data_IF_262255995263
#
_entry.id   IF_262255995263
#
_cell.length_a   1.000
_cell.length_b   1.000
_cell.length_c   1.000
_cell.angle_alpha   90.00
_cell.angle_beta   90.00
_cell.angle_gamma   90.00
#
_symmetry.space_group_name_H-M   'P 1'
#
loop_
_entity.id
_entity.type
_entity.pdbx_description
1 polymer ?
#
# COMPACT_ATOMS: atom_id res chain seq x y z
N UNK A 1 -5.46 -3.10 24.74
CA UNK A 1 -5.69 -3.53 26.16
C UNK A 1 -5.73 -5.38 26.13
N UNK A 2 -3.85 -5.63 26.23
CA UNK A 2 -3.87 -6.99 26.17
C UNK A 2 -3.87 -7.35 27.94
N UNK A 3 -3.50 -9.26 27.44
CA UNK A 3 -3.20 -9.81 28.70
C UNK A 3 -1.77 -9.79 28.71
N UNK A 4 -1.25 -9.50 30.04
CA UNK A 4 0.18 -8.90 30.37
C UNK A 4 0.84 -10.95 29.76
N UNK A 5 0.31 -11.92 30.35
CA UNK A 5 1.03 -13.38 30.25
C UNK A 5 1.28 -13.45 28.69
N UNK A 6 0.08 -12.75 27.38
CA UNK A 6 0.16 -12.76 26.33
C UNK A 6 0.77 -11.94 25.39
N UNK A 7 1.09 -10.94 25.87
CA UNK A 7 2.26 -9.78 25.47
C UNK A 7 3.30 -10.86 25.84
N UNK A 8 3.59 -11.19 26.99
CA UNK A 8 5.25 -11.28 27.07
C UNK A 8 5.50 -12.42 26.31
N UNK A 9 4.20 -13.50 25.82
CA UNK A 9 4.34 -14.85 25.31
C UNK A 9 4.90 -14.28 23.69
N UNK A 10 3.25 -13.06 22.78
CA UNK A 10 3.55 -12.69 21.70
C UNK A 10 5.33 -11.71 21.30
N UNK A 11 5.92 -11.30 22.50
CA UNK A 11 7.25 -10.16 22.43
C UNK A 11 8.49 -11.96 22.80
N UNK A 12 7.77 -12.94 22.67
CA UNK A 12 9.09 -14.78 22.73
C UNK A 12 9.46 -14.21 23.87
N UNK A 13 9.51 -13.68 25.15
CA UNK A 13 9.95 -14.17 26.61
C UNK A 13 9.83 -14.95 27.11
N UNK A 14 9.47 -16.39 26.73
CA UNK A 14 9.85 -17.19 27.59
C UNK A 14 8.05 -18.24 26.10
N UNK A 15 7.92 -19.56 27.07
CA UNK A 15 7.07 -20.42 27.20
C UNK A 15 5.78 -19.86 28.37
N UNK A 16 4.49 -20.28 28.12
CA UNK A 16 3.27 -19.35 28.59
C UNK A 16 3.57 -19.88 30.03
N UNK A 17 4.03 -21.01 30.79
CA UNK A 17 4.43 -21.32 31.93
C UNK A 17 6.15 -20.53 32.58
N UNK A 18 7.07 -19.99 31.23
CA UNK A 18 8.04 -19.40 32.01
C UNK A 18 7.45 -17.81 32.52
N UNK A 19 7.34 -17.74 30.95
CA UNK A 19 6.07 -15.86 31.31
C UNK A 19 5.06 -15.96 32.90
N UNK A 20 4.16 -16.85 33.15
CA UNK A 20 3.53 -16.97 34.02
C UNK A 20 4.21 -17.15 35.33
N UNK A 21 5.80 -17.35 35.64
CA UNK A 21 6.80 -17.55 36.79
C UNK A 21 7.19 -16.17 36.80
N UNK A 22 7.91 -15.88 35.54
CA UNK A 22 8.17 -14.33 35.62
C UNK A 22 7.39 -13.12 36.27
N UNK A 23 6.21 -13.05 35.88
CA UNK A 23 5.09 -12.19 36.10
C UNK A 23 5.04 -12.42 37.67
N UNK A 24 4.36 -13.74 38.08
CA UNK A 24 4.67 -14.31 39.75
C UNK A 24 5.88 -13.63 40.23
N UNK A 25 7.02 -13.78 40.01
CA UNK A 25 7.98 -13.06 40.24
C UNK A 25 8.36 -11.81 40.76
N UNK A 26 7.25 -11.13 40.25
CA UNK A 26 7.57 -9.72 40.11
C UNK A 26 8.24 -9.31 39.57
N UNK A 27 8.89 -10.01 38.52
CA UNK A 27 10.08 -9.16 37.58
C UNK A 27 9.85 -8.25 36.46
N UNK A 28 8.34 -7.91 35.85
CA UNK A 28 7.53 -7.50 34.90
C UNK A 28 6.60 -5.95 35.39
N UNK A 29 7.14 -5.11 35.28
CA UNK A 29 6.17 -4.16 35.75
C UNK A 29 5.54 -3.12 34.63
N UNK A 30 4.26 -2.76 34.55
CA UNK A 30 3.69 -2.27 33.67
C UNK A 30 3.62 -0.89 34.35
N UNK A 31 4.08 0.18 33.44
CA UNK A 31 4.59 1.48 34.12
C UNK A 31 5.24 1.15 35.18
N UNK A 32 5.55 1.83 36.36
CA UNK A 32 5.86 2.02 37.55
C UNK A 32 5.57 0.39 38.68
N UNK A 33 4.45 -0.12 38.65
CA UNK A 33 4.00 -1.11 39.34
C UNK A 33 4.18 -2.72 38.49
N UNK A 34 4.72 -3.07 39.62
CA UNK A 34 5.26 -4.60 39.70
C UNK A 34 4.09 -5.06 39.52
N UNK A 35 3.98 -6.03 38.59
CA UNK A 35 2.37 -6.54 38.36
C UNK A 35 2.77 -8.57 38.41
N UNK A 36 1.78 -8.89 39.44
CA UNK A 36 2.06 -10.75 39.72
C UNK A 36 1.08 -11.48 39.20
N UNK A 37 0.43 -10.71 38.94
CA UNK A 37 -1.28 -11.33 38.07
C UNK A 37 -0.72 -11.81 36.55
N UNK A 38 -0.71 -13.18 36.15
CA UNK A 38 -0.56 -13.30 34.92
C UNK A 38 -1.78 -12.55 33.59
N UNK A 39 -2.93 -12.36 34.02
CA UNK A 39 -4.07 -12.37 33.23
C UNK A 39 -4.65 -10.52 33.67
N UNK A 40 -3.47 -9.97 34.01
CA UNK A 40 -3.57 -8.23 34.12
C UNK A 40 -3.60 -7.59 33.22
N UNK A 41 -4.80 -7.10 32.51
CA UNK A 41 -5.35 -6.18 31.17
C UNK A 41 -4.45 -4.96 30.85
N UNK A 42 -3.77 -4.41 30.26
CA UNK A 42 -3.18 -3.17 30.05
C UNK A 42 -3.15 -2.20 28.79
N UNK A 43 -3.27 -1.13 28.63
CA UNK A 43 -2.84 -0.66 27.22
C UNK A 43 -2.14 -0.47 26.82
N UNK A 44 -1.34 -1.69 25.98
CA UNK A 44 0.00 -1.65 24.98
C UNK A 44 0.65 -0.13 24.50
N UNK A 45 -0.47 0.33 23.88
CA UNK A 45 -0.13 1.78 23.27
C UNK A 45 0.18 3.14 24.20
N UNK A 46 -0.27 2.69 25.26
CA UNK A 46 -0.22 3.93 26.22
C UNK A 46 0.67 3.95 27.58
N UNK A 47 1.13 2.15 28.03
CA UNK A 47 1.45 2.06 29.18
C UNK A 47 2.83 1.25 29.05
N UNK A 48 4.18 1.45 29.32
CA UNK A 48 5.42 0.94 28.98
C UNK A 48 5.58 -0.59 29.63
N UNK A 49 6.03 -1.45 29.49
CA UNK A 49 6.60 -2.76 30.22
C UNK A 49 7.52 -2.80 30.07
N UNK A 50 8.17 -3.06 31.40
CA UNK A 50 9.75 -3.55 31.72
C UNK A 50 9.77 -5.23 32.31
N UNK A 51 10.42 -5.79 31.92
CA UNK A 51 11.01 -7.16 32.29
C UNK A 51 12.57 -6.66 33.18
N UNK A 52 12.84 -7.15 34.55
CA UNK A 52 13.71 -6.87 35.31
C UNK A 52 14.35 -5.72 34.79
N UNK A 53 13.34 -4.85 34.95
CA UNK A 53 13.91 -3.43 34.66
C UNK A 53 14.37 -2.78 33.29
N UNK A 54 14.13 -4.08 32.44
CA UNK A 54 14.50 -3.55 30.48
C UNK A 54 12.94 -2.93 30.29
N UNK A 55 13.15 -1.69 29.55
CA UNK A 55 11.54 -1.71 28.28
C UNK A 55 11.62 -2.93 27.94
N UNK A 56 10.42 -3.19 27.42
CA UNK A 56 9.97 -4.11 26.40
C UNK A 56 9.20 -3.26 25.20
N UNK A 57 9.29 -2.80 23.90
CA UNK A 57 8.79 -2.80 23.09
C UNK A 57 8.00 -3.37 22.65
N UNK A 58 6.91 -3.41 22.31
CA UNK A 58 5.60 -4.06 21.73
C UNK A 58 5.82 -4.65 20.43
N UNK A 59 6.15 -6.29 20.38
CA UNK A 59 6.17 -6.28 18.29
C UNK A 59 5.11 -7.14 18.43
N UNK A 60 3.63 -7.32 18.27
CA UNK A 60 3.21 -8.27 17.70
C UNK A 60 3.98 -9.09 16.46
N UNK A 61 4.10 -8.65 15.46
CA UNK A 61 4.57 -9.29 14.46
C UNK A 61 5.96 -9.50 14.22
N UNK A 62 6.83 -10.35 13.93
CA UNK A 62 8.04 -10.13 13.76
C UNK A 62 8.32 -10.70 12.05
N UNK A 63 9.34 -9.79 11.53
CA UNK A 63 9.36 -10.40 9.64
C UNK A 63 11.02 -10.40 9.51
N UNK A 64 11.36 -11.22 8.95
CA UNK A 64 12.56 -11.89 8.44
C UNK A 64 12.83 -11.98 7.00
N UNK A 65 13.97 -11.33 6.36
CA UNK A 65 14.33 -11.72 4.92
C UNK A 65 15.60 -12.91 5.29
N UNK A 66 14.95 -14.03 5.13
CA UNK A 66 16.47 -15.25 5.16
C UNK A 66 16.97 -14.93 3.35
N UNK A 67 18.06 -14.84 3.36
CA UNK A 67 18.58 -15.57 2.06
C UNK A 67 19.09 -17.49 2.23
N UNK A 68 17.98 -17.69 1.61
CA UNK A 68 17.86 -19.51 1.92
C UNK A 68 19.09 -20.46 1.27
N UNK A 69 19.93 -20.72 2.05
CA UNK A 69 20.77 -21.86 1.50
C UNK A 69 20.46 -23.13 0.23
N UNK A 70 21.03 -23.67 -0.12
CA UNK A 70 20.72 -24.98 -0.91
C UNK A 70 21.01 -26.31 0.33
N UNK A 71 20.42 -27.51 0.19
CA UNK A 71 19.91 -28.11 1.24
C UNK A 71 19.77 -27.93 2.49
N UNK A 72 18.58 -26.66 2.86
CA UNK A 72 17.85 -26.55 4.03
C UNK A 72 16.08 -26.82 3.63
N UNK A 73 15.46 -27.12 3.96
CA UNK A 73 14.09 -27.47 3.71
C UNK A 73 13.15 -26.53 4.26
N UNK A 74 12.38 -25.35 3.96
CA UNK A 74 11.44 -24.50 3.88
C UNK A 74 10.02 -25.40 4.27
N UNK A 75 10.44 -25.98 6.21
CA UNK A 75 9.46 -25.96 7.18
C UNK A 75 9.58 -25.68 8.41
N UNK A 76 8.25 -25.80 9.47
CA UNK A 76 8.51 -25.16 10.49
C UNK A 76 9.56 -26.62 11.61
N UNK A 77 9.08 -27.35 10.79
CA UNK A 77 9.64 -28.92 11.73
C UNK A 77 9.79 -30.00 10.39
N UNK A 78 11.11 -30.69 10.54
CA UNK A 78 11.10 -31.80 9.55
C UNK A 78 12.26 -32.61 10.73
N UNK A 79 12.48 -33.74 10.45
CA UNK A 79 12.59 -35.59 11.30
C UNK A 79 14.10 -35.43 10.75
N UNK A 80 14.49 -34.95 9.79
CA UNK A 80 15.81 -35.57 8.66
C UNK A 80 16.68 -34.84 8.45
N UNK A 81 15.65 -33.57 7.35
CA UNK A 81 16.75 -32.72 6.95
C UNK A 81 16.45 -31.65 8.22
N UNK A 82 17.62 -30.40 8.13
CA UNK A 82 17.60 -28.87 8.46
C UNK A 82 16.88 -28.05 8.55
N UNK A 83 15.81 -27.53 8.91
CA UNK A 83 14.81 -26.36 8.62
C UNK A 83 15.29 -24.93 8.59
N UNK A 84 14.57 -24.13 7.90
CA UNK A 84 15.04 -22.69 7.93
C UNK A 84 14.77 -22.01 9.08
N UNK A 85 13.53 -22.36 9.84
CA UNK A 85 13.75 -22.02 11.43
C UNK A 85 15.00 -22.47 12.12
N UNK A 86 15.50 -23.77 11.84
CA UNK A 86 16.73 -23.94 12.83
C UNK A 86 17.84 -22.65 12.14
N UNK A 87 17.73 -22.10 11.33
CA UNK A 87 19.05 -21.36 10.73
C UNK A 87 18.66 -19.94 11.51
N UNK A 88 17.40 -19.07 12.24
CA UNK A 88 17.05 -18.25 12.53
C UNK A 88 17.85 -18.57 14.43
N UNK A 89 18.31 -19.62 14.57
CA UNK A 89 19.32 -19.57 16.18
C UNK A 89 18.11 -18.96 17.78
N UNK A 90 17.21 -18.50 17.42
CA UNK A 90 17.03 -17.95 18.84
C UNK A 90 15.19 -18.82 19.53
N UNK A 91 15.33 -19.45 20.05
CA UNK A 91 14.12 -19.70 21.64
C UNK A 91 12.96 -18.74 21.39
N UNK A 92 13.37 -17.36 20.95
CA UNK A 92 12.06 -16.49 20.82
C UNK A 92 11.38 -17.05 19.36
N UNK A 93 11.57 -17.18 18.97
CA UNK A 93 11.26 -17.83 17.37
C UNK A 93 9.68 -19.10 17.37
N UNK A 94 8.68 -18.22 18.38
CA UNK A 94 7.75 -19.20 18.62
C UNK A 94 6.51 -18.85 17.72
N UNK A 95 6.10 -19.43 16.64
CA UNK A 95 4.69 -18.90 16.17
C UNK A 95 5.85 -18.58 14.52
N UNK A 96 6.93 -18.69 14.59
CA UNK A 96 6.83 -18.09 13.14
C UNK A 96 7.02 -19.15 12.27
N UNK A 97 6.85 -18.79 10.69
CA UNK A 97 6.78 -19.88 9.79
C UNK A 97 7.24 -19.64 8.32
N UNK A 98 7.95 -20.14 7.48
CA UNK A 98 7.92 -19.50 5.98
C UNK A 98 6.79 -19.47 5.06
N UNK A 99 6.66 -18.16 4.23
CA UNK A 99 6.05 -17.67 3.79
C UNK A 99 6.05 -18.48 2.28
N UNK A 100 5.55 -19.20 2.08
CA UNK A 100 5.74 -19.81 0.65
C UNK A 100 7.26 -20.80 1.10
N UNK A 101 7.38 -21.63 -0.13
CA UNK A 101 7.99 -23.18 0.14
C UNK A 101 9.45 -22.69 -1.32
N UNK A 102 10.48 -22.58 -0.79
CA UNK A 102 11.29 -22.68 -1.89
C UNK A 102 11.81 -24.72 -1.75
N UNK A 103 12.24 -24.95 -3.25
CA UNK A 103 12.70 -26.45 -2.85
C UNK A 103 13.96 -26.43 -1.73
N UNK A 104 14.14 -27.68 -1.52
CA UNK A 104 15.29 -28.33 -0.91
C UNK A 104 16.69 -27.52 -1.71
N UNK A 105 17.20 -27.87 -2.93
CA UNK A 105 18.19 -27.29 -4.06
C UNK A 105 18.09 -25.86 -4.26
N UNK A 106 16.90 -25.14 -3.78
CA UNK A 106 16.69 -23.56 -4.22
C UNK A 106 16.86 -23.16 -3.37
N UNK A 107 17.58 -21.35 -3.47
CA UNK A 107 18.39 -20.41 -3.02
C UNK A 107 17.47 -19.27 -2.55
N UNK A 108 17.97 -18.35 -2.16
CA UNK A 108 17.31 -16.70 -1.88
C UNK A 108 16.58 -16.64 -1.06
N UNK A 109 15.62 -15.65 -1.68
CA UNK A 109 14.43 -15.04 -1.08
C UNK A 109 13.66 -15.74 0.17
N UNK A 110 13.29 -16.34 1.47
CA UNK A 110 12.58 -16.26 1.88
C UNK A 110 11.59 -15.44 2.80
N UNK A 111 10.57 -15.14 3.23
CA UNK A 111 10.17 -14.55 3.97
C UNK A 111 9.94 -15.26 5.00
N UNK A 112 10.11 -14.83 6.19
CA UNK A 112 9.53 -15.60 8.08
C UNK A 112 8.90 -14.64 8.57
N UNK A 113 7.68 -15.14 9.16
CA UNK A 113 7.02 -14.75 9.67
C UNK A 113 5.91 -15.63 10.86
N UNK A 114 5.45 -14.30 12.13
CA UNK A 114 4.02 -15.00 12.52
C UNK A 114 2.93 -14.23 12.22
N UNK A 115 2.80 -13.24 10.77
CA UNK A 115 1.82 -12.74 10.44
C UNK A 115 1.23 -13.44 9.44
N UNK A 116 -0.06 -14.08 10.21
CA UNK A 116 -0.71 -15.21 9.09
C UNK A 116 -1.58 -14.70 7.94
N UNK A 117 -2.30 -13.65 8.35
CA UNK A 117 -3.09 -12.69 7.54
C UNK A 117 -2.22 -12.31 6.20
N UNK A 118 -0.84 -11.33 6.02
CA UNK A 118 0.06 -10.88 5.34
C UNK A 118 0.20 -12.37 4.43
N UNK A 119 0.59 -13.29 5.35
CA UNK A 119 1.20 -14.45 4.74
C UNK A 119 0.41 -15.73 3.54
N UNK A 120 -1.50 -15.40 4.28
CA UNK A 120 -2.27 -16.15 3.22
C UNK A 120 -2.65 -15.05 2.01
N UNK A 121 -2.18 -13.51 2.19
CA UNK A 121 -2.34 -12.83 0.89
C UNK A 121 -1.26 -12.79 0.26
N UNK A 122 0.31 -13.32 0.48
CA UNK A 122 1.36 -13.42 -0.40
C UNK A 122 1.45 -14.52 -0.91
N UNK A 123 0.79 -15.23 -0.24
CA UNK A 123 0.35 -16.85 -1.13
C UNK A 123 -0.77 -17.09 -1.90
N UNK A 124 -1.74 -16.42 -1.67
CA UNK A 124 -3.32 -16.95 -2.40
C UNK A 124 -2.80 -16.87 -3.97
N UNK A 125 -3.59 -18.14 -4.66
CA UNK A 125 -3.48 -17.97 -5.80
C UNK A 125 -3.97 -17.26 -6.48
N UNK A 126 -4.53 -16.62 -5.70
CA UNK A 126 -5.94 -15.27 -6.51
C UNK A 126 -5.16 -14.05 -6.30
N UNK A 127 -3.72 -13.76 -5.93
CA UNK A 127 -3.42 -12.53 -5.92
C UNK A 127 -2.20 -12.52 -6.79
N UNK A 128 -2.24 -13.16 -7.23
CA UNK A 128 -1.14 -12.99 -8.51
C UNK A 128 0.40 -12.35 -8.25
N UNK A 129 0.81 -12.52 -7.11
CA UNK A 129 2.01 -11.95 -6.75
C UNK A 129 3.01 -12.65 -7.00
N UNK A 130 4.00 -11.58 -7.56
CA UNK A 130 5.17 -11.49 -8.87
C UNK A 130 6.22 -12.28 -7.56
N UNK A 131 6.67 -13.18 -8.36
CA UNK A 131 8.07 -13.83 -7.55
C UNK A 131 9.38 -13.65 -9.10
N UNK A 132 10.29 -13.28 -8.69
CA UNK A 132 11.35 -13.23 -10.28
C UNK A 132 12.60 -14.35 -9.38
N UNK A 133 12.74 -15.11 -9.98
CA UNK A 133 13.78 -15.75 -9.80
C UNK A 133 15.21 -15.99 -11.05
N UNK A 134 16.77 -16.29 -9.93
CA UNK A 134 17.67 -16.47 -11.23
C UNK A 134 17.94 -17.69 -11.64
N UNK A 135 17.49 -18.03 -12.93
CA UNK A 135 17.47 -19.52 -13.27
C UNK A 135 18.63 -19.57 -14.43
N UNK A 136 19.39 -20.65 -13.91
CA UNK A 136 20.59 -20.95 -14.87
C UNK A 136 20.00 -22.50 -15.56
N UNK A 137 20.12 -22.46 -16.97
CA UNK A 137 19.77 -23.51 -17.87
C UNK A 137 21.03 -24.82 -18.22
N UNK A 138 20.92 -25.69 -18.66
CA UNK A 138 21.69 -26.66 -19.16
C UNK A 138 22.09 -26.78 -20.26
N UNK A 139 20.97 -26.48 -21.46
CA UNK A 139 21.40 -25.86 -22.48
C UNK A 139 20.91 -24.45 -22.94
N UNK A 140 21.36 -23.71 -24.09
CA UNK A 140 21.09 -22.28 -24.25
C UNK A 140 19.69 -22.21 -24.68
N UNK A 141 18.85 -21.23 -24.09
CA UNK A 141 17.93 -20.68 -24.26
C UNK A 141 17.07 -19.98 -25.85
N UNK A 142 16.70 -21.03 -26.61
CA UNK A 142 16.35 -19.56 -27.87
C UNK A 142 15.11 -19.33 -28.07
N UNK A 143 14.91 -18.44 -28.56
CA UNK A 143 13.56 -17.42 -28.54
C UNK A 143 12.42 -18.15 -28.86
N UNK A 144 12.38 -18.96 -29.51
CA UNK A 144 11.29 -19.94 -29.21
C UNK A 144 10.80 -20.76 -27.81
N UNK A 145 11.92 -20.79 -26.70
CA UNK A 145 11.92 -21.70 -25.37
C UNK A 145 11.32 -19.79 -24.29
N UNK A 146 11.83 -18.87 -24.97
CA UNK A 146 11.32 -17.93 -23.92
C UNK A 146 10.08 -17.49 -24.30
N UNK A 147 9.65 -17.35 -25.91
CA UNK A 147 8.47 -17.48 -26.34
C UNK A 147 7.27 -18.13 -25.60
N UNK A 148 7.67 -19.34 -25.69
CA UNK A 148 6.74 -20.65 -24.89
C UNK A 148 6.33 -20.02 -23.55
N UNK A 149 7.78 -20.21 -23.06
CA UNK A 149 7.32 -19.04 -21.12
C UNK A 149 6.70 -18.35 -21.14
N UNK A 150 6.70 -17.56 -22.05
CA UNK A 150 5.65 -15.47 -22.13
C UNK A 150 4.23 -16.08 -22.23
N UNK A 151 4.14 -16.99 -23.45
CA UNK A 151 2.71 -17.37 -23.48
C UNK A 151 2.17 -18.40 -22.43
N UNK A 152 2.85 -19.28 -21.99
CA UNK A 152 2.31 -20.56 -21.01
C UNK A 152 2.25 -21.43 -21.62
N UNK A 153 2.98 -22.40 -20.75
CA UNK A 153 3.34 -24.17 -21.06
C UNK A 153 2.17 -24.81 -20.25
N UNK A 154 1.92 -26.42 -20.75
CA UNK A 154 1.88 -27.46 -19.92
C UNK A 154 3.01 -28.25 -19.35
N UNK A 155 2.46 -28.08 -18.11
CA UNK A 155 3.47 -28.60 -16.58
C UNK A 155 2.93 -30.00 -16.30
N UNK A 156 1.43 -30.25 -16.67
CA UNK A 156 0.70 -31.54 -16.63
C UNK A 156 -0.69 -31.24 -15.64
N UNK A 157 -0.95 -29.89 -15.45
CA UNK A 157 -2.03 -29.37 -14.43
C UNK A 157 -3.15 -29.31 -15.31
N UNK A 158 -4.35 -28.33 -15.00
CA UNK A 158 -5.98 -28.71 -15.76
C UNK A 158 -5.64 -27.34 -16.81
N UNK A 159 -4.67 -26.55 -16.39
CA UNK A 159 -4.61 -25.52 -17.20
C UNK A 159 -3.02 -25.05 -17.32
N UNK A 160 -2.62 -24.51 -18.73
CA UNK A 160 -1.52 -23.92 -18.77
C UNK A 160 -1.09 -23.10 -17.65
N UNK A 161 0.83 -22.71 -17.35
CA UNK A 161 1.28 -21.84 -16.42
C UNK A 161 0.41 -20.44 -17.39
N UNK A 162 0.45 -19.66 -16.01
CA UNK A 162 0.32 -17.77 -16.65
C UNK A 162 1.54 -17.48 -17.45
N UNK A 163 1.07 -16.49 -18.24
CA UNK A 163 1.99 -15.82 -19.13
C UNK A 163 3.19 -15.32 -18.01
N UNK A 164 4.63 -16.01 -17.83
CA UNK A 164 5.42 -15.37 -17.22
C UNK A 164 6.18 -14.04 -17.91
N UNK A 165 7.03 -13.29 -17.04
CA UNK A 165 7.84 -12.63 -17.79
C UNK A 165 9.34 -13.11 -18.02
N UNK A 166 10.11 -13.40 -19.21
CA UNK A 166 11.55 -13.41 -19.56
C UNK A 166 12.18 -12.64 -19.58
N UNK A 167 14.00 -12.28 -18.92
CA UNK A 167 14.92 -11.75 -19.28
C UNK A 167 16.25 -12.63 -19.50
N UNK A 168 16.60 -12.40 -20.71
CA UNK A 168 17.96 -13.32 -20.88
C UNK A 168 18.48 -12.63 -20.35
N UNK A 169 19.69 -13.13 -19.83
CA UNK A 169 20.83 -12.31 -19.25
C UNK A 169 21.87 -12.62 -19.84
N UNK A 170 22.06 -14.53 -20.28
CA UNK A 170 23.22 -14.91 -21.16
C UNK A 170 22.50 -15.90 -22.02
N UNK A 171 23.46 -16.78 -22.95
CA UNK A 171 22.31 -17.57 -23.39
C UNK A 171 22.28 -18.90 -22.63
N UNK A 172 22.47 -19.42 -21.04
CA UNK A 172 22.20 -20.18 -20.24
C UNK A 172 21.44 -19.10 -18.82
N UNK A 173 21.26 -18.28 -19.16
CA UNK A 173 20.62 -17.26 -17.61
C UNK A 173 19.76 -16.32 -18.45
N UNK A 174 18.68 -16.36 -17.56
CA UNK A 174 17.44 -15.68 -17.83
C UNK A 174 17.25 -15.39 -16.03
N UNK A 175 16.18 -13.92 -16.04
CA UNK A 175 15.38 -14.07 -14.69
C UNK A 175 14.06 -13.80 -15.65
N UNK A 176 13.38 -15.22 -14.98
CA UNK A 176 11.93 -15.84 -14.95
C UNK A 176 11.12 -15.50 -13.67
N UNK A 177 10.10 -14.08 -14.09
CA UNK A 177 8.93 -13.49 -13.24
C UNK A 177 7.65 -14.64 -13.45
N UNK A 178 7.22 -15.16 -12.58
CA UNK A 178 6.05 -16.06 -12.29
C UNK A 178 4.81 -15.29 -11.28
N UNK A 179 3.81 -15.81 -11.35
CA UNK A 179 2.46 -14.67 -10.32
C UNK A 179 1.92 -15.77 -9.94
N UNK A 180 2.50 -17.14 -10.02
CA UNK A 180 1.99 -18.50 -9.57
C UNK A 180 2.60 -19.21 -8.28
N UNK A 181 2.92 -20.42 -8.22
CA UNK A 181 3.60 -21.07 -7.36
C UNK A 181 2.82 -22.46 -7.34
N UNK A 182 3.07 -22.85 -8.57
CA UNK A 182 2.64 -24.83 -8.57
C UNK A 182 3.96 -25.19 -7.79
N UNK A 183 3.95 -26.54 -7.86
CA UNK A 183 4.78 -27.59 -7.57
C UNK A 183 5.85 -27.31 -8.19
N UNK A 184 6.99 -27.12 -8.00
CA UNK A 184 8.23 -27.47 -8.76
C UNK A 184 7.86 -26.49 -10.11
N UNK A 185 7.36 -25.88 -9.97
CA UNK A 185 6.49 -24.89 -11.59
C UNK A 185 7.68 -24.47 -12.49
N UNK A 186 8.84 -24.09 -11.85
CA UNK A 186 9.77 -23.51 -12.59
C UNK A 186 10.55 -24.14 -13.20
N UNK A 187 11.38 -26.03 -13.01
CA UNK A 187 11.53 -26.88 -13.18
C UNK A 187 10.82 -27.59 -14.45
N UNK A 188 9.51 -27.69 -14.06
CA UNK A 188 8.38 -28.11 -15.10
C UNK A 188 8.23 -27.55 -16.19
N UNK A 189 8.28 -26.03 -15.97
CA UNK A 189 8.11 -25.35 -17.00
C UNK A 189 9.60 -25.09 -18.09
N UNK A 190 10.91 -25.59 -17.60
CA UNK A 190 12.10 -25.59 -18.49
C UNK A 190 11.92 -27.00 -19.30
N UNK A 191 11.29 -27.92 -18.70
CA UNK A 191 10.93 -29.38 -19.21
C UNK A 191 9.94 -29.19 -20.33
N UNK A 192 9.08 -28.65 -20.25
CA UNK A 192 8.08 -28.22 -21.02
C UNK A 192 8.79 -28.11 -22.46
N UNK A 193 9.70 -26.89 -22.31
CA UNK A 193 10.81 -26.06 -23.35
C UNK A 193 11.79 -27.01 -23.73
N UNK A 194 12.11 -28.64 -23.41
CA UNK A 194 13.02 -29.69 -23.16
C UNK A 194 14.59 -29.03 -23.14
N UNK A 195 14.60 -28.24 -21.65
CA UNK A 195 15.44 -28.31 -20.66
C UNK A 195 15.61 -28.34 -19.49
N UNK A 196 16.51 -28.07 -18.82
CA UNK A 196 16.67 -28.33 -17.19
C UNK A 196 17.45 -27.16 -16.80
N UNK A 197 16.82 -27.13 -15.04
CA UNK A 197 17.30 -26.26 -14.12
C UNK A 197 18.74 -26.51 -13.65
N UNK A 198 19.63 -25.93 -13.89
CA UNK A 198 20.81 -26.30 -13.44
C UNK A 198 20.99 -25.85 -11.30
N UNK A 199 20.86 -24.44 -11.50
CA UNK A 199 20.91 -23.28 -10.68
C UNK A 199 19.32 -22.69 -10.28
N UNK A 200 19.03 -22.59 -9.33
CA UNK A 200 17.71 -21.48 -9.07
C UNK A 200 17.57 -20.98 -7.88
N UNK A 201 17.24 -19.37 -7.91
CA UNK A 201 17.37 -18.24 -6.82
C UNK A 201 16.16 -17.48 -6.85
N UNK A 202 15.41 -17.21 -6.04
CA UNK A 202 14.67 -16.50 -5.73
C UNK A 202 15.14 -15.37 -5.42
N UNK A 203 15.27 -14.27 -5.85
CA UNK A 203 15.46 -12.89 -6.21
C UNK A 203 14.83 -11.83 -5.32
N UNK A 204 13.67 -11.91 -5.33
CA UNK A 204 12.13 -11.26 -5.15
C UNK A 204 10.99 -11.99 -5.07
N UNK A 205 10.06 -11.20 -4.00
CA UNK A 205 8.64 -11.67 -4.04
C UNK A 205 7.71 -10.42 -3.84
N UNK A 206 6.60 -10.46 -4.30
CA UNK A 206 5.92 -9.04 -4.25
C UNK A 206 6.81 -7.55 -4.31
N UNK A 207 6.73 -7.10 -4.05
CA UNK A 207 7.63 -5.81 -3.32
C UNK A 207 9.22 -6.06 -2.94
N UNK A 208 8.95 -7.36 -1.99
CA UNK A 208 10.83 -7.57 -1.68
C UNK A 208 11.61 -8.31 -2.68
N UNK A 209 12.64 -7.55 -2.57
CA UNK A 209 13.97 -7.92 -2.90
C UNK A 209 15.09 -8.44 -2.35
N UNK A 210 15.98 -9.43 -2.57
CA UNK A 210 16.80 -10.20 -1.52
C UNK A 210 17.68 -9.09 -1.37
N UNK A 211 18.27 -8.61 -0.33
CA UNK A 211 19.55 -7.91 0.04
C UNK A 211 20.87 -8.71 -0.25
N UNK A 212 21.56 -8.06 -1.37
CA UNK A 212 22.72 -8.59 -1.87
C UNK A 212 23.92 -8.99 -1.40
N UNK A 213 23.99 -8.16 0.63
CA UNK A 213 25.32 -8.03 0.95
C UNK A 213 24.61 -9.16 1.90
N UNK A 214 23.61 -10.04 2.41
CA UNK A 214 23.02 -11.05 3.00
C UNK A 214 23.68 -12.43 2.41
N UNK A 215 24.84 -13.15 3.04
CA UNK A 215 25.00 -14.61 2.45
C UNK A 215 23.98 -15.96 2.73
N UNK A 216 23.75 -16.73 1.84
CA UNK A 216 23.39 -17.56 2.26
C UNK A 216 23.35 -18.32 3.26
N UNK A 217 22.38 -18.57 4.26
CA UNK A 217 21.90 -18.85 5.59
C UNK A 217 21.98 -18.34 6.30
N UNK A 218 22.13 -16.18 5.90
CA UNK A 218 22.48 -15.55 6.97
C UNK A 218 20.69 -14.32 6.69
N UNK A 219 19.85 -14.18 8.00
CA UNK A 219 19.31 -13.33 7.94
C UNK A 219 18.93 -11.97 8.66
N UNK A 220 17.96 -11.30 7.86
CA UNK A 220 17.82 -9.68 8.82
C UNK A 220 16.41 -9.63 9.12
N UNK A 221 16.27 -9.08 10.10
CA UNK A 221 14.77 -7.92 10.18
C UNK A 221 14.45 -7.15 8.98
N UNK A 222 13.48 -7.25 8.35
CA UNK A 222 13.00 -6.30 7.52
C UNK A 222 12.65 -4.81 8.28
N UNK A 223 12.72 -3.73 7.19
CA UNK A 223 12.67 -2.48 7.56
C UNK A 223 11.22 -1.96 7.58
N UNK A 224 10.90 -1.03 8.48
CA UNK A 224 9.68 -0.67 7.71
C UNK A 224 8.95 -0.37 7.01
N UNK A 225 9.77 0.26 5.73
CA UNK A 225 9.50 0.28 4.19
C UNK A 225 8.98 -0.49 4.12
N UNK A 226 9.87 -1.94 3.55
CA UNK A 226 9.37 -3.01 3.03
C UNK A 226 8.35 -3.63 3.84
N UNK A 227 8.44 -3.85 4.99
CA UNK A 227 6.76 -4.35 5.89
C UNK A 227 5.26 -3.32 5.48
N UNK A 228 5.95 -1.98 5.23
CA UNK A 228 5.05 -1.37 4.33
C UNK A 228 4.40 -1.57 3.06
N UNK A 229 5.08 -1.87 2.30
CA UNK A 229 5.42 -2.33 0.74
C UNK A 229 5.05 -3.37 0.75
N UNK A 230 5.29 -4.46 1.55
CA UNK A 230 4.24 -6.02 1.57
C UNK A 230 3.07 -5.69 1.76
N UNK A 231 2.21 -4.57 3.01
CA UNK A 231 1.14 -4.59 3.14
C UNK A 231 -0.04 -3.58 2.36
N UNK A 232 0.60 -2.74 1.77
CA UNK A 232 0.56 -1.46 0.74
C UNK A 232 0.48 -2.51 -0.82
N UNK A 233 0.67 -3.73 -0.99
CA UNK A 233 0.77 -4.44 -2.16
C UNK A 233 0.15 -4.28 -3.32
N UNK A 234 -0.27 -3.42 -4.03
CA UNK A 234 -1.23 -3.14 -4.99
C UNK A 234 -2.28 -4.52 -5.39
N UNK A 235 -1.85 -5.36 -5.31
CA UNK A 235 -2.93 -6.78 -5.61
C UNK A 235 -4.04 -6.80 -4.70
N UNK A 236 -3.74 -5.67 -3.28
CA UNK A 236 -4.81 -6.27 -2.37
C UNK A 236 -5.85 -4.61 -2.15
N UNK A 237 -5.48 -4.15 -2.70
CA UNK A 237 -6.25 -2.18 -2.67
C UNK A 237 -7.25 -2.82 -3.24
N UNK A 238 -7.58 -3.37 -4.67
CA UNK A 238 -9.07 -3.48 -5.00
C UNK A 238 -9.81 -4.83 -4.96
N UNK A 239 -9.32 -5.66 -3.44
CA UNK A 239 -9.83 -6.56 -3.42
C UNK A 239 -10.96 -6.33 -3.00
N UNK A 240 -12.69 -6.56 -3.10
CA UNK A 240 -14.06 -6.69 -2.54
C UNK A 240 -14.17 -5.31 -2.71
N UNK A 241 -13.61 -4.26 -3.81
CA UNK A 241 -13.88 -2.94 -4.20
C UNK A 241 -14.89 -3.40 -5.02
N UNK A 242 -15.89 -2.48 -5.05
CA UNK A 242 -17.40 -1.68 -6.21
C UNK A 242 -17.03 -0.43 -6.73
N UNK A 243 -17.00 0.51 -6.12
CA UNK A 243 -16.73 2.02 -6.25
C UNK A 243 -15.10 2.32 -5.76
N UNK A 244 -14.91 2.86 -6.80
CA UNK A 244 -13.12 4.02 -6.27
C UNK A 244 -14.13 5.39 -6.83
N UNK A 245 -13.63 6.30 -6.05
CA UNK A 245 -13.87 7.53 -5.35
C UNK A 245 -12.64 8.50 -5.66
N UNK A 246 -12.52 9.74 -6.59
CA UNK A 246 -11.30 10.04 -6.51
C UNK A 246 -11.68 11.44 -6.03
N UNK A 247 -10.82 11.94 -5.03
CA UNK A 247 -10.35 13.71 -5.12
C UNK A 247 -9.99 13.98 -6.75
N UNK A 248 -10.27 15.40 -6.80
CA UNK A 248 -9.66 15.43 -8.12
C UNK A 248 -7.97 16.40 -8.03
N UNK A 249 -8.31 17.31 -7.75
CA UNK A 249 -6.71 18.29 -7.55
C UNK A 249 -5.56 17.56 -6.17
N UNK A 250 -4.59 17.18 -7.37
CA UNK A 250 -3.46 16.27 -6.79
C UNK A 250 -3.74 15.12 -6.40
N UNK A 251 -4.90 14.51 -7.13
CA UNK A 251 -5.29 13.33 -7.03
C UNK A 251 -5.55 12.61 -8.31
N UNK A 252 -6.39 13.13 -9.01
CA UNK A 252 -6.27 12.52 -10.37
C UNK A 252 -5.65 13.23 -11.59
N UNK A 253 -5.93 14.89 -11.15
CA UNK A 253 -4.81 15.60 -12.14
C UNK A 253 -3.60 16.29 -11.29
N UNK A 254 -2.74 16.65 -12.10
CA UNK A 254 -1.47 17.78 -11.45
C UNK A 254 -1.56 19.12 -11.12
N UNK A 255 -2.88 19.67 -10.00
CA UNK A 255 -3.27 21.16 -10.70
C UNK A 255 -2.65 21.62 -9.44
N UNK A 256 -2.23 21.23 -8.11
CA UNK A 256 -2.26 21.41 -6.48
C UNK A 256 -1.21 23.29 -6.76
N UNK A 257 0.28 23.15 -7.33
CA UNK A 257 0.44 24.05 -7.84
C UNK A 257 -0.11 25.51 -8.55
N UNK A 258 -1.58 25.25 -9.29
CA UNK A 258 -2.04 26.64 -9.61
C UNK A 258 -2.36 26.82 -8.58
N UNK A 259 -2.98 26.58 -7.56
CA UNK A 259 -3.67 27.08 -6.57
C UNK A 259 -3.15 28.47 -5.74
N UNK A 260 -1.94 28.11 -5.42
CA UNK A 260 -1.28 28.65 -5.33
C UNK A 260 -0.89 30.12 -5.97
N UNK A 261 -0.54 30.03 -7.07
CA UNK A 261 -0.71 31.33 -8.17
C UNK A 261 -2.02 31.98 -7.96
N UNK A 262 -2.76 31.46 -7.91
CA UNK A 262 -3.85 31.93 -8.40
C UNK A 262 -4.40 32.64 -6.97
N UNK A 263 -3.66 32.12 -5.52
CA UNK A 263 -3.98 32.83 -4.17
C UNK A 263 -2.98 34.49 -4.42
N UNK A 264 -2.22 34.06 -5.10
CA UNK A 264 -1.01 35.13 -5.21
C UNK A 264 -1.32 36.48 -5.70
N UNK A 265 -1.82 36.00 -7.16
CA UNK A 265 -2.19 37.10 -8.12
C UNK A 265 -4.05 37.84 -8.01
N UNK A 266 -4.86 37.01 -7.22
CA UNK A 266 -6.04 37.25 -6.49
C UNK A 266 -5.83 38.35 -5.46
N UNK A 267 -4.76 38.06 -4.47
CA UNK A 267 -4.68 39.30 -3.75
C UNK A 267 -3.59 40.18 -3.82
N UNK A 268 -2.94 39.77 -4.61
CA UNK A 268 -2.11 40.86 -5.85
C UNK A 268 -3.07 42.11 -6.20
N UNK A 269 -4.18 41.78 -6.71
CA UNK A 269 -5.06 43.01 -7.37
C UNK A 269 -5.63 43.73 -6.43
N UNK A 270 -5.95 43.35 -4.84
CA UNK A 270 -5.74 44.14 -3.30
C UNK A 270 -4.64 44.86 -2.90
N UNK A 271 -3.62 44.62 -3.41
CA UNK A 271 -2.16 45.08 -2.95
C UNK A 271 -1.81 44.35 -1.81
N UNK A 272 -2.11 42.90 -1.74
CA UNK A 272 -2.16 42.06 -0.61
C UNK A 272 -1.26 41.09 -1.04
N UNK A 273 0.24 40.94 0.11
CA UNK A 273 0.92 39.46 0.04
C UNK A 273 0.29 38.18 0.37
N UNK A 274 0.48 37.04 -0.12
CA UNK A 274 -0.54 36.21 0.20
C UNK A 274 0.72 35.31 1.21
N UNK A 275 0.01 35.21 2.59
CA UNK A 275 1.12 34.26 3.24
C UNK A 275 1.26 33.13 3.58
N UNK A 276 2.39 32.71 4.02
CA UNK A 276 2.51 31.71 4.21
C UNK A 276 2.06 30.38 4.83
N UNK A 277 0.86 30.80 5.67
CA UNK A 277 0.39 29.86 6.55
C UNK A 277 -1.26 29.78 5.51
N UNK A 278 -1.50 30.78 4.76
CA UNK A 278 -2.63 30.46 4.18
C UNK A 278 -3.26 28.96 3.19
N UNK A 279 -2.63 28.40 2.89
CA UNK A 279 -3.08 26.74 2.32
C UNK A 279 -2.84 26.12 3.38
N UNK A 280 -2.17 25.90 4.57
CA UNK A 280 -2.51 24.93 5.71
C UNK A 280 -4.01 25.57 6.19
N UNK A 281 -4.23 26.92 6.29
CA UNK A 281 -5.53 27.06 6.90
C UNK A 281 -6.52 26.78 6.03
N UNK A 282 -6.25 26.80 4.79
CA UNK A 282 -8.10 26.70 3.95
C UNK A 282 -7.68 25.21 3.43
N UNK A 283 -6.31 24.07 4.09
CA UNK A 283 -6.89 22.90 3.52
C UNK A 283 -8.06 22.29 3.93
N UNK A 284 -8.92 21.50 2.88
CA UNK A 284 -9.97 20.89 3.20
C UNK A 284 -11.76 21.24 3.28
N UNK A 285 -11.19 22.67 3.40
CA UNK A 285 -12.47 23.56 3.41
C UNK A 285 -13.11 23.49 1.34
N UNK A 286 -14.68 23.86 1.92
CA UNK A 286 -15.13 23.73 0.58
C UNK A 286 -14.83 24.96 -0.33
N UNK A 287 -15.18 25.21 -1.70
CA UNK A 287 -14.85 26.18 -2.03
C UNK A 287 -15.43 27.74 -1.81
N UNK A 288 -17.04 27.25 -1.21
CA UNK A 288 -17.55 28.30 -0.67
C UNK A 288 -16.68 29.13 1.13
N UNK A 289 -16.56 28.01 1.71
CA UNK A 289 -15.66 27.99 3.06
C UNK A 289 -14.47 28.88 2.63
N UNK A 290 -13.66 28.73 1.15
CA UNK A 290 -12.81 29.38 1.04
C UNK A 290 -12.91 30.56 0.78
N UNK A 291 -14.35 30.88 -0.31
CA UNK A 291 -14.51 32.59 -0.27
C UNK A 291 -14.81 33.02 1.41
N UNK A 292 -15.59 32.32 1.84
CA UNK A 292 -15.75 33.54 3.18
C UNK A 292 -15.10 33.33 4.00
N UNK A 293 -13.72 32.55 4.02
CA UNK A 293 -12.36 32.73 4.79
C UNK A 293 -11.67 33.94 4.18
N UNK A 294 -11.51 34.08 3.01
CA UNK A 294 -10.96 35.23 1.96
C UNK A 294 -11.14 36.81 2.29
N UNK A 295 -12.55 37.15 2.28
CA UNK A 295 -13.14 37.50 2.70
C UNK A 295 -13.17 38.15 4.06
N UNK A 296 -13.44 37.34 4.97
CA UNK A 296 -12.96 38.01 6.29
C UNK A 296 -11.51 38.35 7.07
N UNK A 297 -10.72 37.15 6.62
CA UNK A 297 -9.27 37.41 7.20
C UNK A 297 -8.08 38.58 5.97
N UNK A 298 -8.94 39.07 4.52
CA UNK A 298 -8.89 40.01 4.12
C UNK A 298 -8.89 41.07 3.70
N UNK A 299 -9.84 41.23 4.36
CA UNK A 299 -11.56 42.04 4.25
C UNK A 299 -11.55 42.59 3.24
N UNK A 300 -11.97 41.92 1.76
CA UNK A 300 -12.04 41.80 0.39
C UNK A 300 -13.57 42.74 0.84
N UNK A 301 -13.32 43.56 -0.35
CA UNK A 301 -14.99 44.37 -0.64
C UNK A 301 -15.77 43.56 -1.56
N UNK A 302 -15.11 42.41 -2.58
CA UNK A 302 -16.25 41.99 -3.25
C UNK A 302 -16.98 40.83 -2.45
N UNK A 303 -18.11 40.55 -2.98
CA UNK A 303 -19.36 39.48 -2.91
C UNK A 303 -18.22 38.36 -2.82
N UNK A 304 -19.13 37.39 -2.36
CA UNK A 304 -18.62 35.67 -1.98
C UNK A 304 -19.28 35.31 -3.68
N UNK A 305 -20.16 35.60 -4.05
CA UNK A 305 -20.12 35.35 -5.69
C UNK A 305 -19.06 36.11 -6.75
N UNK A 306 -18.41 37.51 -6.37
CA UNK A 306 -17.57 37.81 -7.22
C UNK A 306 -16.16 37.23 -6.78
N UNK A 307 -15.92 36.53 -5.53
CA UNK A 307 -14.57 35.92 -5.82
C UNK A 307 -14.69 34.89 -5.89
N UNK A 308 -15.82 33.75 -5.84
CA UNK A 308 -15.66 32.57 -6.59
C UNK A 308 -15.76 32.66 -8.00
N UNK A 309 -16.28 33.48 -8.93
CA UNK A 309 -16.62 33.62 -10.56
C UNK A 309 -15.10 34.28 -10.64
N UNK A 310 -14.30 35.26 -10.00
CA UNK A 310 -12.82 35.53 -10.24
C UNK A 310 -11.97 34.08 -10.08
N UNK A 311 -11.76 33.41 -9.17
CA UNK A 311 -10.97 32.31 -9.31
C UNK A 311 -11.61 31.02 -10.28
N UNK A 312 -13.00 31.02 -10.33
CA UNK A 312 -12.97 30.29 -11.47
C UNK A 312 -12.57 30.62 -12.67
N UNK A 313 -12.57 31.84 -13.33
CA UNK A 313 -12.28 32.48 -14.33
C UNK A 313 -10.51 32.29 -14.54
N UNK A 314 -9.73 32.34 -13.32
CA UNK A 314 -8.02 32.37 -13.32
C UNK A 314 -7.74 30.68 -13.70
N UNK A 315 -8.66 30.07 -12.91
CA UNK A 315 -8.44 28.48 -12.79
C UNK A 315 -8.74 27.99 -14.59
N UNK A 316 -9.58 28.81 -14.86
CA UNK A 316 -10.26 28.26 -16.55
C UNK A 316 -9.29 28.03 -17.34
N UNK A 317 -8.12 29.19 -17.49
CA UNK A 317 -7.43 29.06 -18.85
C UNK A 317 -5.81 27.70 -18.37
N UNK A 318 -5.57 27.54 -16.73
CA UNK A 318 -4.52 26.28 -16.99
C UNK A 318 -5.14 25.40 -16.71
N UNK A 319 -6.51 24.86 -15.77
CA UNK A 319 -7.48 23.85 -16.29
C UNK A 319 -7.66 23.17 -17.67
N UNK A 320 -7.69 24.34 -18.58
CA UNK A 320 -8.17 23.82 -19.79
C UNK A 320 -6.72 23.48 -20.50
N UNK A 321 -5.46 24.31 -20.86
CA UNK A 321 -4.19 24.16 -21.42
C UNK A 321 -3.18 23.21 -20.49
N UNK A 322 -3.05 23.61 -19.07
CA UNK A 322 -1.89 23.13 -18.46
C UNK A 322 -1.56 22.13 -17.61
N UNK A 323 -3.01 21.70 -17.30
CA UNK A 323 -3.46 20.84 -16.35
C UNK A 323 -3.17 19.25 -16.75
N UNK A 324 -2.28 18.77 -16.73
CA UNK A 324 -2.18 16.97 -17.09
C UNK A 324 -3.12 16.40 -16.20
N UNK A 325 -3.39 14.80 -16.37
CA UNK A 325 -3.50 14.12 -15.81
C UNK A 325 -2.90 13.17 -14.68
N UNK A 326 -2.52 12.67 -13.42
CA UNK A 326 -1.33 12.08 -12.78
C UNK A 326 -1.33 10.50 -13.37
N UNK A 327 0.43 11.19 -13.39
CA UNK A 327 0.85 9.89 -14.25
C UNK A 327 0.16 8.29 -13.78
N UNK A 328 -0.57 7.41 -14.83
CA UNK A 328 -0.97 6.04 -14.97
C UNK A 328 -2.48 6.17 -14.52
N UNK A 329 -3.24 6.98 -14.48
CA UNK A 329 -4.21 7.74 -14.27
C UNK A 329 -5.23 6.58 -14.84
N UNK A 330 -5.13 7.37 -16.14
CA UNK A 330 -5.91 6.95 -17.49
C UNK A 330 -5.73 5.39 -17.67
N UNK A 331 -4.87 4.24 -17.30
CA UNK A 331 -4.33 2.80 -17.32
C UNK A 331 -5.48 2.54 -16.41
N UNK A 332 -5.36 2.95 -15.05
CA UNK A 332 -6.24 2.63 -13.68
C UNK A 332 -7.62 2.69 -14.42
N UNK A 333 -7.92 4.03 -14.90
CA UNK A 333 -9.70 4.41 -14.97
C UNK A 333 -9.91 3.50 -16.51
N UNK A 334 -8.86 2.76 -17.22
CA UNK A 334 -9.89 1.16 -18.02
C UNK A 334 -9.61 0.14 -17.44
N UNK A 335 -8.85 0.05 -16.29
CA UNK A 335 -8.79 -1.16 -15.47
C UNK A 335 -10.32 -0.89 -14.73
N UNK A 336 -10.00 -0.82 -14.26
CA UNK A 336 -11.44 -0.12 -13.24
C UNK A 336 -12.88 -0.53 -13.79
N UNK A 337 -13.21 0.04 -15.41
CA UNK A 337 -13.92 0.09 -16.24
C UNK A 337 -14.35 -1.30 -16.85
N UNK A 338 -13.11 -2.19 -17.19
CA UNK A 338 -12.96 -3.47 -17.64
C UNK A 338 -13.27 -4.45 -16.66
N UNK A 339 -13.36 -4.02 -15.31
CA UNK A 339 -13.53 -4.86 -14.33
C UNK A 339 -15.01 -4.97 -13.57
N UNK A 340 -15.53 -3.69 -13.99
CA UNK A 340 -17.08 -3.52 -13.62
C UNK A 340 -16.61 -2.35 -12.72
N UNK A 341 -15.84 -2.05 -11.74
CA UNK A 341 -15.79 -0.94 -11.03
C UNK A 341 -16.67 0.07 -11.25
N UNK A 342 -17.28 1.03 -10.61
CA UNK A 342 -17.98 1.86 -10.65
C UNK A 342 -16.65 3.39 -10.16
N UNK A 343 -17.20 4.29 -10.75
CA UNK A 343 -16.55 5.55 -11.00
C UNK A 343 -16.73 6.60 -10.91
N UNK A 344 -16.23 7.48 -9.71
CA UNK A 344 -17.03 8.90 -9.05
C UNK A 344 -15.38 10.08 -8.35
N UNK A 345 -16.15 10.78 -8.52
CA UNK A 345 -15.18 12.51 -7.91
C UNK A 345 -15.88 12.91 -7.09
N UNK A 346 -15.30 13.50 -6.11
CA UNK A 346 -15.89 13.95 -4.74
C UNK A 346 -14.69 15.16 -4.86
N UNK A 347 -14.91 16.38 -5.34
CA UNK A 347 -14.21 17.72 -5.46
C UNK A 347 -14.29 18.82 -4.37
N UNK A 348 -13.74 19.48 -3.71
CA UNK A 348 -14.37 20.51 -3.28
C UNK A 348 -14.36 21.86 -3.65
N UNK A 349 -13.89 21.63 -5.30
CA UNK A 349 -14.13 22.64 -6.07
C UNK A 349 -15.15 22.82 -7.11
N UNK A 350 -15.81 23.98 -7.93
CA UNK A 350 -17.08 23.96 -8.19
C UNK A 350 -17.37 23.18 -9.49
N UNK A 351 -18.05 23.40 -9.88
CA UNK A 351 -18.62 22.40 -11.02
C UNK A 351 -18.60 22.20 -12.09
N UNK A 352 -18.33 23.62 -12.38
CA UNK A 352 -17.98 24.17 -13.88
C UNK A 352 -16.41 23.58 -14.24
N UNK A 353 -15.40 23.66 -13.32
CA UNK A 353 -13.81 23.23 -13.21
C UNK A 353 -13.85 22.10 -13.49
N UNK A 354 -14.75 20.92 -12.86
CA UNK A 354 -14.48 19.45 -12.84
C UNK A 354 -15.33 19.19 -14.52
N UNK A 355 -16.44 19.54 -14.69
CA UNK A 355 -16.73 19.68 -16.07
C UNK A 355 -15.42 20.18 -17.15
N UNK A 356 -15.07 21.02 -17.02
CA UNK A 356 -14.02 21.28 -17.93
C UNK A 356 -12.71 20.34 -18.34
N UNK A 357 -12.58 20.04 -17.01
CA UNK A 357 -11.58 18.91 -16.72
C UNK A 357 -11.59 17.66 -17.30
N UNK A 358 -12.73 17.45 -17.11
CA UNK A 358 -13.44 16.04 -17.63
C UNK A 358 -13.16 16.12 -19.05
N UNK A 359 -14.45 17.43 -19.69
CA UNK A 359 -14.23 17.62 -21.05
C UNK A 359 -12.74 17.30 -21.61
N UNK A 360 -11.87 17.90 -20.91
CA UNK A 360 -10.26 18.12 -22.00
C UNK A 360 -9.36 16.75 -21.73
N UNK A 361 -9.46 15.98 -20.99
CA UNK A 361 -9.64 14.59 -20.62
C UNK A 361 -9.93 13.57 -21.18
N UNK A 362 -11.05 13.53 -21.57
CA UNK A 362 -12.14 12.81 -22.31
C UNK A 362 -12.58 12.20 -20.61
N UNK A 363 -12.63 12.36 -19.56
CA UNK A 363 -12.96 11.33 -18.58
C UNK A 363 -14.66 11.19 -18.44
N UNK A 364 -15.51 11.69 -19.42
CA UNK A 364 -16.98 11.94 -19.03
C UNK A 364 -17.51 10.73 -19.05
N UNK A 365 -16.73 9.63 -19.90
CA UNK A 365 -17.24 8.51 -19.72
C UNK A 365 -16.88 7.34 -19.10
N UNK A 366 -16.46 8.08 -17.66
CA UNK A 366 -15.68 6.86 -16.80
C UNK A 366 -16.79 6.78 -15.85
N UNK A 367 -17.03 8.25 -15.40
CA UNK A 367 -17.57 8.91 -13.98
C UNK A 367 -18.84 8.64 -14.11
N UNK A 368 -19.29 7.35 -13.23
CA UNK A 368 -21.02 7.58 -12.96
C UNK A 368 -21.45 8.57 -11.76
N UNK A 369 -21.19 8.79 -11.22
CA UNK A 369 -21.58 10.19 -10.43
C UNK A 369 -20.27 11.20 -10.05
N UNK A 370 -20.36 12.44 -10.03
CA UNK A 370 -19.70 13.51 -9.49
C UNK A 370 -20.42 14.10 -8.11
N UNK A 371 -19.66 14.55 -7.68
CA UNK A 371 -20.47 15.73 -6.36
C UNK A 371 -19.04 16.79 -6.30
N UNK A 372 -19.30 17.99 -5.86
CA UNK A 372 -18.77 18.83 -6.17
C UNK A 372 -19.24 19.40 -4.67
N UNK A 373 -18.41 20.36 -3.78
CA UNK A 373 -18.66 21.67 -2.60
C UNK A 373 -19.61 22.12 -2.58
N UNK A 374 -20.51 22.50 -3.47
CA UNK A 374 -21.86 22.95 -4.06
C UNK A 374 -22.80 21.96 -3.09
N UNK A 375 -22.42 21.08 -3.71
CA UNK A 375 -23.72 19.30 -3.57
C UNK A 375 -23.53 19.35 -1.94
N UNK A 376 -22.40 19.63 -1.02
CA UNK A 376 -22.46 19.16 0.23
C UNK A 376 -22.42 20.30 1.43
N UNK A 377 -22.69 20.44 2.64
CA UNK A 377 -23.07 21.48 3.63
C UNK A 377 -21.53 21.94 4.11
N UNK A 378 -20.72 21.01 4.48
CA UNK A 378 -19.57 20.62 5.11
C UNK A 378 -18.43 20.23 4.03
N UNK A 379 -17.09 20.80 3.95
CA UNK A 379 -16.36 20.55 3.84
C UNK A 379 -15.48 19.29 4.21
N UNK A 380 -14.48 18.79 3.80
CA UNK A 380 -13.64 17.61 4.51
C UNK A 380 -13.01 18.36 5.75
N UNK A 381 -12.71 17.84 7.11
CA UNK A 381 -12.87 16.31 6.91
C UNK A 381 -14.48 15.58 7.11
N UNK A 382 -15.23 16.15 6.79
CA UNK A 382 -16.62 16.17 7.11
C UNK A 382 -16.83 14.94 5.71
N UNK A 383 -17.95 13.05 6.10
CA UNK A 383 -17.83 12.71 5.00
C UNK A 383 -18.61 12.46 4.52
N UNK A 384 -19.44 13.97 4.15
CA UNK A 384 -20.53 14.28 2.93
C UNK A 384 -20.51 13.96 1.56
N UNK A 385 -19.09 14.89 1.36
CA UNK A 385 -19.23 14.08 -0.21
C UNK A 385 -19.01 12.52 -0.79
N UNK A 386 -17.61 12.44 0.27
CA UNK A 386 -17.90 10.78 -0.56
C UNK A 386 -18.97 9.84 -0.17
N UNK A 387 -19.64 10.10 1.20
CA UNK A 387 -21.14 9.30 1.54
C UNK A 387 -22.02 10.04 0.37
N UNK A 388 -21.80 10.99 -0.20
CA UNK A 388 -23.05 11.60 -1.45
C UNK A 388 -22.35 10.46 -2.53
N UNK A 389 -20.90 10.80 -2.85
CA UNK A 389 -20.85 10.01 -4.44
C UNK A 389 -20.99 8.45 -4.33
N UNK A 390 -20.61 7.45 -2.68
CA UNK A 390 -21.21 6.54 -2.77
C UNK A 390 -22.80 6.48 -3.23
N UNK A 391 -23.32 7.31 -2.39
CA UNK A 391 -24.78 7.13 -2.60
C UNK A 391 -25.48 6.92 -4.33
N UNK A 392 -25.01 8.32 -5.00
CA UNK A 392 -24.55 8.32 -6.04
C UNK A 392 -24.88 7.18 -7.10
N UNK A 393 -23.55 6.30 -6.37
CA UNK A 393 -23.34 4.92 -7.08
C UNK A 393 -23.95 4.13 -6.90
N UNK A 394 -24.79 3.75 -5.81
CA UNK A 394 -25.94 2.87 -5.36
C UNK A 394 -24.66 1.88 -4.71
N UNK A 395 -23.53 2.33 -4.32
CA UNK A 395 -22.48 1.76 -3.39
C UNK A 395 -22.15 1.75 -2.33
N UNK A 396 -22.18 0.91 -0.97
CA UNK A 396 -22.35 0.82 0.09
C UNK A 396 -20.33 1.35 0.56
N UNK A 397 -20.15 2.48 1.46
CA UNK A 397 -19.31 2.89 2.19
C UNK A 397 -17.81 1.71 2.14
N UNK A 398 -18.18 1.01 2.68
CA UNK A 398 -17.27 -0.17 3.57
C UNK A 398 -16.78 -0.86 1.52
N UNK A 399 -17.35 -0.63 0.41
CA UNK A 399 -16.98 -1.44 -0.82
C UNK A 399 -16.24 -0.32 -1.33
N UNK A 400 -16.06 1.15 -1.08
CA UNK A 400 -15.96 1.93 -1.59
C UNK A 400 -14.03 2.34 -1.39
N UNK A 401 -13.35 2.50 -2.41
CA UNK A 401 -11.90 3.15 -2.05
C UNK A 401 -11.58 4.69 -2.65
N UNK A 402 -11.53 5.19 -1.62
CA UNK A 402 -11.03 6.64 -1.95
C UNK A 402 -9.73 6.94 -2.00
N UNK A 403 -9.04 7.83 -3.38
CA UNK A 403 -8.17 8.24 -3.91
C UNK A 403 -8.09 9.79 -3.51
N UNK A 404 -7.20 10.24 -2.28
CA UNK A 404 -7.13 11.09 -1.77
C UNK A 404 -5.58 12.01 -1.11
N UNK A 405 -4.76 13.36 -1.71
CA UNK A 405 -3.68 13.77 -1.27
C UNK A 405 -3.48 13.96 -0.12
N UNK A 406 -4.26 14.67 0.25
CA UNK A 406 -4.17 15.52 1.84
C UNK A 406 -5.07 14.91 2.68
N UNK A 407 -4.23 15.31 4.16
CA UNK A 407 -4.91 14.64 5.41
C UNK A 407 -6.47 14.92 5.62
N UNK A 408 -6.97 16.25 5.07
CA UNK A 408 -8.17 16.42 5.54
C UNK A 408 -9.41 15.25 5.13
N UNK A 409 -8.45 15.32 3.69
CA UNK A 409 -9.61 14.27 2.57
C UNK A 409 -9.57 12.75 2.84
N UNK A 410 -8.41 12.51 3.28
CA UNK A 410 -7.72 10.92 4.21
C UNK A 410 -9.02 11.07 4.85
N UNK A 411 -9.27 11.63 5.97
CA UNK A 411 -9.80 11.60 6.60
C UNK A 411 -11.33 11.52 7.05
N UNK A 412 -11.83 12.42 5.73
CA UNK A 412 -13.40 12.22 5.39
C UNK A 412 -13.30 10.93 4.82
N UNK A 413 -12.95 10.76 3.88
CA UNK A 413 -13.14 9.18 3.32
C UNK A 413 -13.13 8.19 4.41
N UNK A 414 -12.08 8.40 5.75
CA UNK A 414 -12.18 7.41 7.00
C UNK A 414 -13.27 7.19 7.71
N UNK A 415 -13.66 9.07 8.07
CA UNK A 415 -15.01 9.41 8.69
C UNK A 415 -16.18 8.82 7.88
N UNK A 416 -16.41 8.55 6.23
CA UNK A 416 -17.35 8.08 5.61
C UNK A 416 -17.10 6.54 5.73
N UNK A 417 -16.39 5.23 6.52
CA UNK A 417 -16.18 4.41 6.71
C UNK A 417 -15.81 3.39 5.33
N UNK A 418 -14.81 4.18 4.49
CA UNK A 418 -14.40 3.56 2.88
C UNK A 418 -13.12 3.39 3.60
N UNK A 419 -12.41 2.91 2.65
CA UNK A 419 -10.90 2.39 2.62
C UNK A 419 -10.36 3.76 1.54
N UNK A 420 -9.25 4.13 1.84
CA UNK A 420 -8.41 5.26 1.60
C UNK A 420 -7.03 4.72 0.77
N UNK A 421 -6.92 5.48 0.07
CA UNK A 421 -5.71 5.53 -0.70
C UNK A 421 -4.99 7.03 -0.36
N UNK A 422 -4.02 7.36 0.13
CA UNK A 422 -3.17 8.20 0.12
C UNK A 422 -2.25 8.54 -1.16
N UNK A 423 -2.32 9.11 -2.13
CA UNK A 423 -1.45 9.73 -3.41
C UNK A 423 -0.57 10.90 -3.01
N UNK A 424 0.77 10.62 -3.34
CA UNK A 424 1.91 11.49 -3.58
C UNK A 424 1.53 12.44 -3.97
N UNK A 425 1.48 13.78 -3.88
CA UNK A 425 1.72 15.03 -4.37
C UNK A 425 2.97 15.86 -3.27
N UNK A 426 3.54 16.82 -4.59
CA UNK A 426 4.81 17.98 -3.76
C UNK A 426 3.51 18.94 -2.89
N UNK A 427 2.71 19.33 -3.21
CA UNK A 427 1.65 20.13 -2.19
C UNK A 427 1.66 19.76 -0.92
N UNK A 428 1.63 18.23 -0.42
CA UNK A 428 1.11 17.96 0.32
C UNK A 428 2.58 16.76 1.13
N UNK A 429 3.66 17.11 0.65
CA UNK A 429 4.91 16.21 1.08
C UNK A 429 5.38 16.74 2.36
N UNK A 430 4.79 17.50 2.98
CA UNK A 430 4.75 17.80 4.51
C UNK A 430 3.85 17.06 5.31
N UNK A 431 3.07 16.42 4.37
CA UNK A 431 2.40 15.74 5.78
C UNK A 431 2.23 13.97 5.14
N UNK A 432 3.43 14.06 4.41
CA UNK A 432 3.58 12.44 3.91
C UNK A 432 4.02 11.49 4.82
N UNK A 433 4.23 11.95 6.25
CA UNK A 433 4.56 10.43 7.34
C UNK A 433 3.33 10.36 7.92
N UNK A 434 2.43 11.19 8.12
CA UNK A 434 0.67 11.28 8.16
C UNK A 434 -0.48 10.42 7.44
N UNK A 435 0.13 10.91 6.37
CA UNK A 435 -1.00 10.25 5.11
C UNK A 435 -0.73 8.82 5.09
N UNK A 436 0.84 8.24 5.32
CA UNK A 436 0.96 6.77 5.71
C UNK A 436 0.21 6.21 6.79
N UNK A 437 0.30 7.32 7.86
CA UNK A 437 -0.44 6.89 9.68
C UNK A 437 -1.81 6.89 9.21
N UNK A 438 -2.39 7.30 8.78
CA UNK A 438 -3.91 7.66 8.60
C UNK A 438 -4.78 6.58 7.45
N UNK A 439 -3.90 6.81 5.81
CA UNK A 439 -4.94 6.12 4.90
C UNK A 439 -3.99 4.56 5.53
N UNK A 440 -5.12 3.32 4.50
CA UNK A 440 -5.00 2.12 4.52
C UNK A 440 -4.04 1.77 3.23
N UNK A 441 -3.44 2.49 2.71
CA UNK A 441 -2.45 2.22 1.50
C UNK A 441 -2.00 3.49 0.93
N UNK A 442 -0.76 3.66 0.36
CA UNK A 442 -0.17 4.71 -0.13
C UNK A 442 0.73 4.74 -1.60
N UNK A 443 0.35 5.56 -2.19
CA UNK A 443 0.81 5.37 -3.44
C UNK A 443 1.67 6.78 -4.21
N UNK A 444 2.72 6.54 -4.73
CA UNK A 444 3.38 7.79 -5.35
C UNK A 444 2.93 8.09 -7.40
N UNK A 445 2.55 7.06 -7.44
CA UNK A 445 1.52 7.29 -9.33
C UNK A 445 0.57 6.20 -9.69
N UNK A 446 -0.30 6.32 -10.29
CA UNK A 446 -0.83 5.14 -10.38
C UNK A 446 -0.06 3.64 -11.64
N UNK A 447 1.13 3.89 -11.60
CA UNK A 447 1.80 3.36 -12.44
C UNK A 447 1.85 1.62 -11.42
N UNK A 448 1.58 0.56 -12.12
CA UNK A 448 1.71 -0.62 -11.74
C UNK A 448 0.84 -0.94 -10.69
N UNK A 449 -0.47 -0.26 -10.48
CA UNK A 449 -1.06 -0.59 -8.86
C UNK A 449 -2.42 -1.51 -9.61
N UNK A 450 -2.02 -1.65 -11.13
CA UNK A 450 -3.15 -2.52 -12.05
C UNK A 450 -2.78 -3.54 -12.34
#
# INVERSE_FOLDING_TARGET
MIRLDKYLCDMGKGTRSEVRTLIKRGLVCVGDLCITKPEHKFDENTEQVTLSGQPLVYQKYHYYMLNKPAGVVSATRDQISQTVLELLGNPECKNLFPVGRLDKDTEGLLLITNDGPLAHELLSPKKHVNKTYLVQTETELSDEDVKCLEEGVDIGEEQLTLPAQVEVLSPKEMLLTIREGKYHQIKRMLQAVDNQVCYLKRLSMGSLRLDETLAPGEFRTLTEQEIEALKNSPSNMMQDIKAVIFDLDGTLVDSMWMWYDIDVEYLGRYGLACPDDLQICIEGMSFQETAVYFKQRFALPDSLEQIKADWNQMAWDKYLRQVPLKEGVYEFLCHCRENGILLGIATSNSRELVENIAEVHGLNEFFGCIMTGSDVKKGKPAPDIYLAVAKGLGVLPERCLVFEDIVPGILAGKNAGMRVCAVEDIYSEHQRKEKRLLADYYIKNYRGIV
#
